data_IF_579081758058
#
_entry.id   IF_579081758058
#
_cell.length_a   1.000
_cell.length_b   1.000
_cell.length_c   1.000
_cell.angle_alpha   90.00
_cell.angle_beta   90.00
_cell.angle_gamma   90.00
#
_symmetry.space_group_name_H-M   'P 1'
#
loop_
_entity.id
_entity.type
_entity.pdbx_description
1 polymer ?
#
# COMPACT_ATOMS: atom_id res chain seq x y z
N UNK A 1 -25.42 -28.35 -34.31
CA UNK A 1 -24.16 -28.26 -33.72
C UNK A 1 -23.34 -29.80 -33.54
N UNK A 2 -22.04 -29.69 -33.88
CA UNK A 2 -21.19 -30.88 -34.20
C UNK A 2 -20.80 -30.82 -32.42
N UNK A 3 -20.71 -32.45 -31.83
CA UNK A 3 -20.26 -32.90 -30.60
C UNK A 3 -18.90 -32.07 -30.30
N UNK A 4 -18.17 -31.85 -31.24
CA UNK A 4 -16.72 -31.38 -31.24
C UNK A 4 -16.80 -29.40 -31.18
N UNK A 5 -18.13 -28.96 -31.28
CA UNK A 5 -18.38 -27.53 -31.31
C UNK A 5 -18.70 -27.27 -30.22
N UNK A 6 -19.66 -28.37 -29.20
CA UNK A 6 -20.16 -28.12 -27.72
C UNK A 6 -19.43 -28.43 -26.57
N UNK A 7 -18.20 -29.37 -26.91
CA UNK A 7 -17.08 -29.67 -26.56
C UNK A 7 -15.79 -28.51 -26.51
N UNK A 8 -15.91 -27.60 -27.49
CA UNK A 8 -14.82 -26.46 -27.47
C UNK A 8 -15.78 -25.22 -26.79
N UNK A 9 -17.17 -25.27 -27.10
CA UNK A 9 -17.81 -23.97 -26.16
C UNK A 9 -17.53 -24.39 -24.66
N UNK A 10 -17.66 -26.06 -24.07
CA UNK A 10 -18.05 -25.78 -22.91
C UNK A 10 -16.12 -25.57 -21.99
N UNK A 11 -14.99 -25.80 -22.87
CA UNK A 11 -13.61 -25.76 -22.36
C UNK A 11 -13.64 -23.84 -22.02
N UNK A 12 -13.78 -23.16 -23.29
CA UNK A 12 -13.99 -21.77 -22.86
C UNK A 12 -14.81 -21.21 -22.38
N UNK A 13 -15.60 -21.45 -22.04
CA UNK A 13 -16.88 -21.49 -20.83
C UNK A 13 -16.14 -21.81 -19.09
N UNK A 14 -15.46 -22.93 -19.14
CA UNK A 14 -14.66 -22.79 -17.57
C UNK A 14 -13.53 -22.19 -17.48
N UNK A 15 -12.99 -21.98 -18.31
CA UNK A 15 -11.71 -21.21 -18.53
C UNK A 15 -11.96 -18.90 -18.20
N UNK A 16 -13.48 -19.05 -18.64
CA UNK A 16 -14.30 -18.08 -18.22
C UNK A 16 -14.71 -17.92 -16.62
N UNK A 17 -14.83 -19.10 -16.69
CA UNK A 17 -15.65 -19.04 -14.91
C UNK A 17 -14.20 -18.83 -14.00
N UNK A 18 -13.79 -19.70 -14.37
CA UNK A 18 -11.97 -19.71 -13.16
C UNK A 18 -11.31 -18.20 -12.97
N UNK A 19 -11.59 -17.65 -15.08
CA UNK A 19 -11.05 -16.31 -14.58
C UNK A 19 -11.78 -15.45 -14.16
N UNK A 20 -13.24 -15.61 -13.79
CA UNK A 20 -14.02 -14.88 -13.21
C UNK A 20 -13.59 -14.90 -11.59
N UNK A 21 -13.34 -15.99 -11.26
CA UNK A 21 -13.09 -16.47 -9.66
C UNK A 21 -11.86 -16.09 -8.83
N UNK A 22 -10.56 -15.59 -10.32
CA UNK A 22 -9.62 -15.05 -9.96
C UNK A 22 -9.78 -14.17 -9.62
N UNK A 23 -10.62 -13.04 -10.68
CA UNK A 23 -10.43 -11.60 -10.52
C UNK A 23 -11.60 -11.17 -9.54
N UNK A 24 -12.66 -12.06 -8.85
CA UNK A 24 -13.00 -11.78 -7.67
C UNK A 24 -12.12 -11.66 -6.36
N UNK A 25 -11.39 -12.64 -6.01
CA UNK A 25 -10.25 -12.37 -5.57
C UNK A 25 -9.35 -11.92 -5.54
N UNK A 26 -9.05 -11.30 -6.89
CA UNK A 26 -8.12 -10.38 -6.60
C UNK A 26 -8.62 -8.61 -6.37
N UNK A 27 -9.94 -8.91 -6.59
CA UNK A 27 -10.80 -7.57 -6.09
C UNK A 27 -10.84 -7.49 -5.03
N UNK A 28 -11.38 -8.07 -3.92
CA UNK A 28 -11.06 -8.40 -3.08
C UNK A 28 -9.84 -8.39 -2.07
N UNK A 29 -8.59 -8.62 -2.47
CA UNK A 29 -7.38 -8.15 -1.93
C UNK A 29 -7.14 -6.83 -2.45
N UNK A 30 -7.63 -6.24 -3.61
CA UNK A 30 -7.56 -5.14 -3.92
C UNK A 30 -8.06 -3.70 -3.04
N UNK A 31 -9.51 -4.10 -2.35
CA UNK A 31 -10.19 -3.58 -1.35
C UNK A 31 -9.50 -3.55 -0.07
N UNK A 32 -9.12 -4.73 0.40
CA UNK A 32 -7.86 -5.25 1.44
C UNK A 32 -6.81 -4.16 1.64
N UNK A 33 -6.06 -4.10 0.45
CA UNK A 33 -5.29 -3.33 0.32
C UNK A 33 -5.35 -2.00 0.26
N UNK A 34 -6.41 -1.66 -0.20
CA UNK A 34 -6.83 0.21 0.31
C UNK A 34 -7.29 0.57 1.45
N UNK A 35 -8.04 -0.35 2.19
CA UNK A 35 -7.81 -0.37 3.41
C UNK A 35 -6.66 -0.32 4.36
N UNK A 36 -5.57 -0.93 3.77
CA UNK A 36 -4.33 -0.91 4.78
C UNK A 36 -3.94 0.62 4.00
N UNK A 37 -4.29 1.29 2.88
CA UNK A 37 -3.39 2.06 3.17
C UNK A 37 -3.90 3.29 3.88
N UNK A 38 -5.42 3.75 3.82
CA UNK A 38 -5.69 4.28 5.04
C UNK A 38 -5.23 4.46 6.46
N UNK A 39 -4.53 2.77 7.16
CA UNK A 39 -3.84 3.37 7.81
C UNK A 39 -2.55 3.55 8.02
N UNK A 40 -2.10 3.19 6.73
CA UNK A 40 -0.70 4.07 6.74
C UNK A 40 -0.99 5.38 6.95
N UNK A 41 -1.98 6.17 5.82
CA UNK A 41 -2.01 7.32 6.12
C UNK A 41 -2.49 8.18 7.26
N UNK A 42 -3.07 7.12 8.30
CA UNK A 42 -3.27 7.63 9.66
C UNK A 42 -1.90 7.91 10.28
N UNK A 43 -1.18 6.25 10.22
CA UNK A 43 0.01 6.31 10.94
C UNK A 43 1.24 7.39 10.35
N UNK A 44 1.14 7.40 8.91
CA UNK A 44 2.42 8.40 8.73
C UNK A 44 1.86 9.90 9.57
N UNK A 45 0.58 10.69 9.01
CA UNK A 45 0.21 11.88 9.94
C UNK A 45 0.43 12.02 11.28
N UNK A 46 0.37 11.05 11.76
CA UNK A 46 0.61 10.93 13.17
C UNK A 46 2.10 11.41 13.49
N UNK A 47 3.09 10.16 12.74
CA UNK A 47 4.00 10.69 12.62
C UNK A 47 5.04 12.10 12.24
N UNK A 48 4.22 12.66 11.18
CA UNK A 48 4.66 13.55 10.47
C UNK A 48 4.41 15.01 11.49
N UNK A 49 3.06 14.58 12.16
CA UNK A 49 3.05 15.71 13.17
C UNK A 49 4.12 15.62 14.28
N UNK A 50 4.46 14.61 15.08
CA UNK A 50 6.00 14.61 15.90
C UNK A 50 6.78 15.22 15.43
N UNK A 51 7.02 14.75 13.83
CA UNK A 51 8.31 15.05 13.79
C UNK A 51 8.12 16.70 12.99
N UNK A 52 7.21 17.64 12.63
CA UNK A 52 7.35 18.63 11.95
C UNK A 52 7.00 19.77 12.98
N UNK A 53 6.06 19.48 14.12
CA UNK A 53 5.39 20.23 15.03
C UNK A 53 5.65 20.01 16.41
N UNK A 54 7.66 19.96 16.47
CA UNK A 54 8.76 20.59 17.17
C UNK A 54 8.80 18.97 18.54
N UNK A 55 7.44 17.95 18.06
CA UNK A 55 7.71 17.29 19.23
C UNK A 55 9.57 16.45 18.99
N UNK A 56 9.96 15.88 17.90
CA UNK A 56 10.82 15.45 17.53
C UNK A 56 12.57 16.43 17.70
N UNK A 57 12.04 17.61 17.86
CA UNK A 57 13.16 18.68 18.57
C UNK A 57 13.51 18.95 19.91
N UNK A 58 12.52 18.54 20.73
CA UNK A 58 12.13 18.65 22.19
C UNK A 58 13.01 17.16 22.92
N UNK A 59 12.69 16.11 21.45
CA UNK A 59 12.59 14.82 22.35
C UNK A 59 14.90 14.69 21.67
N UNK A 60 15.04 15.40 20.87
CA UNK A 60 16.90 15.64 20.87
C UNK A 60 17.46 15.68 21.87
N UNK A 61 17.16 16.33 22.23
CA UNK A 61 17.62 16.67 24.19
C UNK A 61 17.85 15.10 24.73
N UNK A 62 17.08 14.43 24.44
CA UNK A 62 17.21 12.96 25.50
C UNK A 62 18.16 11.62 24.32
N UNK A 63 18.25 12.65 23.18
CA UNK A 63 18.72 11.33 21.76
C UNK A 63 19.92 10.42 21.92
N UNK A 64 21.02 10.96 23.12
CA UNK A 64 21.75 10.47 23.63
C UNK A 64 22.56 9.44 24.50
N UNK A 65 21.08 9.56 24.70
CA UNK A 65 20.41 8.30 25.80
C UNK A 65 19.52 7.26 25.36
N UNK A 66 18.92 7.78 24.18
CA UNK A 66 17.91 6.54 23.62
C UNK A 66 18.25 5.99 22.32
N UNK A 67 19.21 7.31 21.36
CA UNK A 67 18.74 6.93 20.00
C UNK A 67 18.99 5.59 19.45
N UNK A 68 19.66 4.41 20.58
CA UNK A 68 19.99 3.10 19.59
C UNK A 68 18.78 2.29 20.40
N UNK A 69 17.75 3.10 20.98
CA UNK A 69 16.49 2.59 21.52
C UNK A 69 15.40 2.32 20.77
N UNK A 70 15.01 3.64 20.12
CA UNK A 70 14.31 4.08 19.39
C UNK A 70 14.20 4.63 18.03
N UNK A 71 14.18 3.78 17.14
CA UNK A 71 14.35 4.54 15.54
C UNK A 71 13.55 5.41 15.39
N UNK A 72 12.58 6.29 15.85
CA UNK A 72 12.12 7.29 16.00
C UNK A 72 12.89 8.76 16.48
N UNK A 73 14.14 8.53 16.53
CA UNK A 73 15.25 9.40 17.05
C UNK A 73 16.45 9.37 16.14
N UNK A 74 16.45 8.31 15.31
CA UNK A 74 17.34 8.41 14.13
C UNK A 74 17.27 9.67 13.54
N UNK A 75 18.42 10.26 12.66
CA UNK A 75 18.81 11.67 12.06
C UNK A 75 17.61 11.78 10.53
N UNK A 76 17.74 10.31 9.97
CA UNK A 76 17.15 10.45 9.24
C UNK A 76 16.06 9.07 8.79
N UNK A 77 15.83 8.68 9.70
CA UNK A 77 15.05 7.65 9.73
C UNK A 77 13.14 8.09 9.36
N UNK A 78 12.77 9.09 9.95
CA UNK A 78 11.28 9.51 9.66
C UNK A 78 11.59 9.86 8.29
N UNK A 79 12.49 10.71 7.88
CA UNK A 79 12.47 11.82 6.67
C UNK A 79 12.63 10.31 5.68
N UNK A 80 13.26 9.58 5.21
CA UNK A 80 13.04 8.36 4.10
C UNK A 80 11.79 7.88 4.68
N UNK A 81 11.78 7.02 5.74
CA UNK A 81 9.81 6.63 5.60
C UNK A 81 9.04 7.54 4.65
N UNK A 82 9.01 8.95 5.32
CA UNK A 82 8.22 9.62 4.73
C UNK A 82 8.34 9.22 3.09
N UNK A 83 9.33 9.67 2.61
CA UNK A 83 9.85 9.22 1.45
C UNK A 83 9.43 8.37 0.41
N UNK A 84 9.85 7.40 1.24
CA UNK A 84 9.41 5.79 0.31
C UNK A 84 7.74 5.96 0.18
N UNK A 85 6.82 6.46 1.35
CA UNK A 85 5.84 6.32 1.32
C UNK A 85 4.85 7.19 0.07
N UNK A 86 5.41 8.62 0.41
CA UNK A 86 4.78 9.19 -0.62
C UNK A 86 5.28 8.77 -2.47
N UNK A 87 6.45 8.26 -2.49
CA UNK A 87 6.96 7.43 -3.65
C UNK A 87 5.71 6.55 -3.82
N UNK A 88 5.05 5.59 -2.96
CA UNK A 88 4.22 4.26 -3.51
C UNK A 88 2.83 5.21 -3.30
N UNK A 89 2.94 6.37 -2.79
CA UNK A 89 1.47 6.77 -3.38
C UNK A 89 1.51 7.67 -4.49
N UNK A 90 2.67 8.16 -5.08
CA UNK A 90 2.61 8.45 -6.22
C UNK A 90 2.54 7.88 -7.35
N UNK A 91 3.30 6.48 -7.33
CA UNK A 91 3.18 5.46 -8.31
C UNK A 91 1.48 4.64 -8.05
N UNK A 92 1.18 5.06 -7.31
CA UNK A 92 -0.73 4.57 -7.24
C UNK A 92 -1.38 5.35 -8.06
N UNK A 93 -1.35 6.60 -7.86
CA UNK A 93 -1.78 8.18 -8.52
C UNK A 93 -1.33 7.80 -9.88
N UNK A 94 -0.54 7.98 -10.36
CA UNK A 94 -0.07 7.51 -11.68
C UNK A 94 -0.87 6.50 -12.62
N UNK A 95 -0.61 5.40 -11.87
CA UNK A 95 -1.64 4.17 -12.81
C UNK A 95 -3.00 4.45 -12.60
N UNK A 96 -3.54 5.27 -11.31
CA UNK A 96 -5.44 5.28 -11.41
C UNK A 96 -5.30 6.40 -12.17
N UNK A 97 -4.24 7.64 -13.12
CA UNK A 97 -4.97 8.64 -13.36
C UNK A 97 -4.63 8.42 -15.33
N UNK A 98 -3.67 7.53 -15.25
CA UNK A 98 -3.95 6.64 -16.73
C UNK A 98 -5.02 6.31 -16.77
N UNK A 99 -5.52 5.90 -16.08
CA UNK A 99 -6.99 4.80 -16.52
C UNK A 99 -8.29 5.57 -16.20
N UNK A 100 -7.97 6.86 -16.17
CA UNK A 100 -8.94 7.79 -16.04
C UNK A 100 -9.37 8.80 -17.44
#
# INVERSE_FOLDING_TARGET
MSKDDIQSREEKVRELDESMHLLGQDTETLIGILSKLKEIQKRKSNLETYYYNGGYLADLEIENQFKDTYGILSEDGLHNLFYEINQAELEIIKYLVNKL
#
